data_IF_538539347819
#
_entry.id   IF_538539347819
#
_cell.length_a   1.000
_cell.length_b   1.000
_cell.length_c   1.000
_cell.angle_alpha   90.00
_cell.angle_beta   90.00
_cell.angle_gamma   90.00
#
_symmetry.space_group_name_H-M   'P 1'
#
loop_
_entity.id
_entity.type
_entity.pdbx_description
1 polymer ?
#
# COMPACT_ATOMS: atom_id res chain seq x y z
N UNK A 1 -14.80 15.98 -39.68
CA UNK A 1 -13.99 14.59 -39.38
C UNK A 1 -13.31 15.75 -38.05
N UNK A 2 -13.31 16.21 -36.95
CA UNK A 2 -12.39 16.54 -35.97
C UNK A 2 -11.56 14.95 -35.57
N UNK A 3 -10.17 14.88 -35.60
CA UNK A 3 -9.20 13.99 -35.49
C UNK A 3 -9.60 14.00 -33.84
N UNK A 4 -10.51 12.80 -33.62
CA UNK A 4 -10.79 12.35 -32.12
C UNK A 4 -9.29 12.17 -31.62
N UNK A 5 -8.29 12.99 -31.09
CA UNK A 5 -7.06 12.78 -30.93
C UNK A 5 -7.06 11.67 -29.75
N UNK A 6 -7.20 10.65 -29.66
CA UNK A 6 -6.76 9.73 -28.59
C UNK A 6 -6.11 9.98 -27.02
N UNK A 7 -6.97 10.63 -26.54
CA UNK A 7 -6.47 10.69 -25.03
C UNK A 7 -5.38 9.93 -24.06
N UNK A 8 -4.25 10.04 -23.98
CA UNK A 8 -2.83 9.36 -23.30
C UNK A 8 -3.15 10.13 -22.14
N UNK A 9 -2.52 9.02 -21.07
CA UNK A 9 -2.01 9.38 -19.74
C UNK A 9 -0.82 8.89 -19.64
N UNK A 10 0.14 9.45 -19.44
CA UNK A 10 1.76 8.47 -19.46
C UNK A 10 1.74 7.23 -20.72
N UNK A 11 1.02 7.11 -21.68
CA UNK A 11 1.42 6.16 -22.84
C UNK A 11 -0.22 5.29 -22.52
N UNK A 12 -0.74 5.56 -21.69
CA UNK A 12 -2.37 4.83 -21.37
C UNK A 12 -2.97 5.50 -21.94
N UNK A 13 -3.99 4.96 -23.36
CA UNK A 13 -5.13 5.65 -23.83
C UNK A 13 -6.04 5.48 -22.71
N UNK A 14 -6.76 6.16 -23.00
CA UNK A 14 -8.05 6.33 -22.40
C UNK A 14 -9.24 6.53 -23.41
N UNK A 15 -9.89 5.65 -23.26
CA UNK A 15 -11.31 5.33 -25.04
C UNK A 15 -12.22 6.91 -24.12
N UNK A 16 -12.50 7.10 -25.42
CA UNK A 16 -13.97 8.20 -25.82
C UNK A 16 -15.35 7.48 -25.00
N UNK A 17 -15.49 6.43 -25.38
CA UNK A 17 -16.10 4.95 -25.32
C UNK A 17 -15.87 3.96 -24.24
N UNK A 18 -15.99 4.49 -23.04
CA UNK A 18 -16.02 3.56 -22.32
C UNK A 18 -16.97 2.30 -22.26
N UNK A 19 -16.59 1.35 -21.38
CA UNK A 19 -17.97 0.31 -21.49
C UNK A 19 -18.94 0.08 -20.14
N UNK A 20 -20.20 0.57 -20.24
CA UNK A 20 -20.52 0.59 -19.04
C UNK A 20 -21.80 -0.52 -18.62
N UNK A 21 -21.92 -1.68 -19.96
CA UNK A 21 -22.32 -2.78 -19.56
C UNK A 21 -23.09 -3.97 -18.44
N UNK A 22 -21.77 -3.77 -17.76
CA UNK A 22 -21.68 -4.42 -16.73
C UNK A 22 -22.66 -3.25 -15.22
N UNK A 23 -22.99 -2.42 -15.90
CA UNK A 23 -23.60 -1.17 -14.94
C UNK A 23 -24.83 -1.49 -15.16
N UNK A 24 -26.26 -1.82 -14.27
CA UNK A 24 -27.32 -1.20 -14.85
C UNK A 24 -27.54 0.42 -15.64
N UNK A 25 -28.77 0.51 -16.75
CA UNK A 25 -28.79 1.57 -17.30
C UNK A 25 -28.80 2.91 -16.24
N UNK A 26 -29.60 2.85 -15.81
CA UNK A 26 -30.28 4.08 -14.01
C UNK A 26 -29.06 4.36 -13.76
N UNK A 27 -27.95 3.47 -13.19
CA UNK A 27 -26.53 3.62 -12.48
C UNK A 27 -25.55 4.57 -13.36
N UNK A 28 -25.58 3.90 -14.95
CA UNK A 28 -24.36 4.17 -15.80
C UNK A 28 -25.21 5.95 -16.34
N UNK A 29 -26.43 6.05 -16.26
CA UNK A 29 -26.41 7.03 -17.09
C UNK A 29 -26.81 7.80 -15.68
N UNK A 30 -27.25 7.93 -15.06
CA UNK A 30 -27.45 8.47 -13.64
C UNK A 30 -26.12 8.99 -12.74
N UNK A 31 -24.97 8.35 -13.26
CA UNK A 31 -23.64 8.60 -12.05
C UNK A 31 -22.33 8.73 -13.49
N UNK A 32 -22.17 7.02 -13.62
CA UNK A 32 -20.97 6.85 -14.02
C UNK A 32 -20.74 7.63 -15.34
N UNK A 33 -21.98 7.71 -16.37
CA UNK A 33 -21.32 8.12 -17.98
C UNK A 33 -21.45 9.58 -17.45
N UNK A 34 -22.12 10.12 -17.02
CA UNK A 34 -21.71 11.94 -16.58
C UNK A 34 -20.45 12.03 -15.93
N UNK A 35 -20.11 11.50 -14.90
CA UNK A 35 -18.76 11.71 -14.60
C UNK A 35 -17.84 11.68 -15.29
N UNK A 36 -17.78 10.54 -16.07
CA UNK A 36 -16.67 10.04 -17.00
C UNK A 36 -16.28 11.25 -18.09
N UNK A 37 -17.79 11.44 -18.52
CA UNK A 37 -17.63 12.49 -19.86
C UNK A 37 -17.30 13.86 -19.36
N UNK A 38 -17.44 14.55 -18.14
CA UNK A 38 -17.21 15.35 -17.45
C UNK A 38 -15.58 15.52 -16.96
N UNK A 39 -14.77 14.63 -16.67
CA UNK A 39 -12.89 13.98 -16.52
C UNK A 39 -12.59 14.23 -17.73
N UNK A 40 -13.53 13.18 -18.41
CA UNK A 40 -12.56 13.08 -19.96
C UNK A 40 -12.62 14.39 -20.32
N UNK A 41 -13.53 15.33 -20.45
CA UNK A 41 -13.40 16.61 -21.38
C UNK A 41 -12.54 17.46 -21.27
N UNK A 42 -12.48 17.46 -19.62
CA UNK A 42 -11.58 18.19 -18.69
C UNK A 42 -9.70 17.71 -19.34
N UNK A 43 -9.37 16.42 -19.62
CA UNK A 43 -8.31 15.73 -19.93
C UNK A 43 -7.75 16.30 -21.62
N UNK A 44 -6.50 17.10 -20.91
CA UNK A 44 -5.63 17.17 -22.33
C UNK A 44 -5.55 15.91 -23.30
N UNK A 45 -4.91 16.31 -24.46
CA UNK A 45 -4.78 14.97 -25.36
C UNK A 45 -3.64 14.02 -24.90
N UNK A 46 -2.63 14.78 -24.22
CA UNK A 46 -1.72 14.53 -23.46
C UNK A 46 -1.52 14.47 -21.93
N UNK A 47 -1.99 13.69 -21.40
CA UNK A 47 -2.51 13.69 -19.70
C UNK A 47 -1.04 13.69 -18.99
N UNK A 48 -0.52 13.92 -18.28
CA UNK A 48 0.13 13.56 -17.34
C UNK A 48 -0.69 13.50 -16.05
N UNK A 49 0.54 12.72 -14.91
CA UNK A 49 -0.46 12.46 -13.43
C UNK A 49 -0.18 13.75 -12.98
N UNK A 50 -1.59 13.37 -11.84
CA UNK A 50 -2.28 14.16 -11.13
C UNK A 50 -2.12 16.14 -11.90
N UNK A 51 -3.12 15.76 -13.13
CA UNK A 51 -2.77 16.91 -14.04
C UNK A 51 -4.11 17.42 -13.36
N UNK A 52 -5.18 17.11 -13.43
CA UNK A 52 -6.41 17.73 -12.73
C UNK A 52 -6.80 17.81 -11.47
N UNK A 53 -7.28 18.98 -10.83
CA UNK A 53 -7.76 19.19 -9.89
C UNK A 53 -9.27 18.43 -9.14
N UNK A 54 -8.90 17.64 -8.18
CA UNK A 54 -10.05 16.96 -7.82
C UNK A 54 -11.39 18.07 -6.57
N UNK A 55 -11.06 19.21 -6.90
CA UNK A 55 -11.60 20.27 -6.10
C UNK A 55 -12.50 20.75 -6.85
N UNK A 56 -12.11 21.18 -8.43
CA UNK A 56 -13.02 21.74 -9.34
C UNK A 56 -14.27 20.60 -10.08
N UNK A 57 -14.36 19.64 -9.35
CA UNK A 57 -15.56 18.96 -10.03
C UNK A 57 -16.23 18.56 -9.04
N UNK A 58 -16.10 19.17 -7.42
CA UNK A 58 -17.01 18.60 -6.56
C UNK A 58 -18.26 18.68 -6.75
N UNK A 59 -18.86 20.05 -6.83
CA UNK A 59 -19.87 20.54 -6.45
C UNK A 59 -20.96 19.89 -7.60
N UNK A 60 -20.11 19.75 -8.96
CA UNK A 60 -21.08 19.06 -10.12
C UNK A 60 -21.24 17.18 -10.05
N UNK A 61 -20.43 16.76 -9.46
CA UNK A 61 -20.34 15.26 -8.98
C UNK A 61 -21.13 14.98 -7.69
N UNK A 62 -21.35 16.06 -6.51
CA UNK A 62 -22.09 16.42 -5.73
C UNK A 62 -23.46 16.10 -6.15
N UNK A 63 -24.09 17.27 -7.14
CA UNK A 63 -24.96 17.17 -7.92
C UNK A 63 -25.46 16.37 -8.25
N UNK A 64 -24.67 15.87 -9.54
CA UNK A 64 -25.34 14.64 -10.15
C UNK A 64 -26.14 13.40 -9.22
N UNK A 65 -24.95 13.14 -8.50
CA UNK A 65 -25.25 12.29 -6.80
C UNK A 65 -26.93 12.84 -6.53
N UNK A 66 -27.18 13.62 -6.43
CA UNK A 66 -28.36 14.68 -5.21
C UNK A 66 -29.74 14.24 -6.28
N UNK A 67 -29.33 14.43 -7.68
CA UNK A 67 -30.69 14.05 -8.41
C UNK A 67 -30.98 12.76 -9.17
N UNK A 68 -30.21 11.37 -8.47
CA UNK A 68 -30.42 10.36 -8.47
C UNK A 68 -31.51 10.23 -7.14
N UNK A 69 -32.56 9.45 -7.82
CA UNK A 69 -33.32 8.93 -6.55
C UNK A 69 -32.95 7.92 -5.34
N UNK A 70 -33.37 7.82 -4.15
CA UNK A 70 -32.75 7.58 -2.56
C UNK A 70 -32.47 5.90 -3.40
N UNK A 71 -33.70 5.11 -3.84
CA UNK A 71 -32.77 3.73 -4.66
C UNK A 71 -31.93 3.85 -5.40
N UNK A 72 -31.70 4.87 -6.37
CA UNK A 72 -30.32 4.60 -7.62
C UNK A 72 -29.00 4.89 -6.60
N UNK A 73 -29.19 5.58 -5.64
CA UNK A 73 -28.06 6.39 -4.52
C UNK A 73 -27.54 4.88 -4.04
N UNK A 74 -28.47 4.12 -3.35
CA UNK A 74 -28.16 2.84 -2.52
C UNK A 74 -27.74 1.89 -3.23
N UNK A 75 -28.44 1.61 -4.54
CA UNK A 75 -27.77 0.87 -5.36
C UNK A 75 -26.76 1.14 -6.32
N UNK A 76 -26.02 2.34 -5.81
CA UNK A 76 -24.78 2.94 -6.65
C UNK A 76 -23.55 2.60 -5.86
N UNK A 77 -23.83 2.72 -4.45
CA UNK A 77 -22.91 2.72 -3.07
C UNK A 77 -22.78 0.89 -3.34
N UNK A 78 -23.54 0.33 -3.51
CA UNK A 78 -23.52 -1.23 -3.73
C UNK A 78 -22.49 -2.05 -4.96
N UNK A 79 -22.97 -1.06 -6.14
CA UNK A 79 -22.35 -1.07 -6.87
C UNK A 79 -20.61 -1.20 -7.34
N UNK A 80 -20.10 -0.54 -6.72
CA UNK A 80 -18.27 -0.90 -5.55
C UNK A 80 -17.89 -1.40 -6.21
N UNK A 81 -17.39 -1.97 -6.50
CA UNK A 81 -15.79 -3.95 -6.22
C UNK A 81 -15.31 -3.38 -5.00
N UNK A 82 -15.33 -2.40 -4.59
CA UNK A 82 -14.55 -1.91 -2.98
C UNK A 82 -14.96 -1.60 -1.85
N UNK A 83 -15.17 -2.10 -0.84
CA UNK A 83 -16.35 -1.73 -0.05
C UNK A 83 -15.79 -0.01 0.90
N UNK A 84 -16.58 0.70 0.56
CA UNK A 84 -17.11 1.98 1.21
C UNK A 84 -17.08 2.10 2.70
N UNK A 85 -16.67 2.57 3.56
CA UNK A 85 -16.81 2.64 4.72
C UNK A 85 -17.97 4.07 5.04
N UNK A 86 -18.96 3.89 6.16
CA UNK A 86 -19.66 4.90 6.17
C UNK A 86 -19.49 6.73 5.84
N UNK A 87 -20.45 6.46 4.58
CA UNK A 87 -20.56 6.89 3.36
C UNK A 87 -20.93 8.53 3.43
N UNK A 88 -21.74 8.55 4.57
CA UNK A 88 -22.52 9.92 5.35
C UNK A 88 -20.83 11.08 5.76
N UNK A 89 -19.92 10.91 6.08
CA UNK A 89 -18.54 10.74 6.47
C UNK A 89 -17.86 11.46 4.64
N UNK A 90 -17.79 12.69 4.26
CA UNK A 90 -17.31 13.07 3.59
C UNK A 90 -17.31 12.39 1.46
N UNK A 91 -18.84 12.48 1.64
CA UNK A 91 -19.36 12.27 0.64
C UNK A 91 -18.61 12.25 -0.49
N UNK A 92 -17.95 13.39 -0.98
CA UNK A 92 -17.48 13.48 -1.96
C UNK A 92 -16.50 12.70 -2.71
N UNK A 93 -15.62 12.52 -1.37
CA UNK A 93 -14.61 11.45 -1.54
C UNK A 93 -14.92 10.30 -1.90
N UNK A 94 -16.04 9.69 -1.33
CA UNK A 94 -16.38 8.15 -1.57
C UNK A 94 -17.08 8.12 -2.66
N UNK A 95 -17.93 9.21 -3.59
CA UNK A 95 -18.02 9.11 -4.75
C UNK A 95 -17.00 8.90 -5.79
N UNK A 96 -15.78 9.71 -5.81
CA UNK A 96 -14.40 9.78 -6.17
C UNK A 96 -14.32 8.31 -6.51
N UNK A 97 -14.03 7.62 -5.11
CA UNK A 97 -13.88 6.20 -5.06
C UNK A 97 -14.39 5.11 -5.73
N UNK A 98 -16.14 5.24 -5.64
CA UNK A 98 -16.91 4.53 -6.17
C UNK A 98 -16.48 4.58 -7.90
N UNK A 99 -15.98 6.14 -8.21
CA UNK A 99 -16.11 6.28 -9.87
C UNK A 99 -14.80 5.78 -10.22
N UNK A 100 -13.45 5.92 -9.48
CA UNK A 100 -12.42 5.38 -10.14
C UNK A 100 -12.05 3.73 -9.25
N UNK A 101 -12.63 3.22 -8.78
CA UNK A 101 -12.52 1.49 -8.50
C UNK A 101 -12.87 0.80 -9.60
N UNK A 102 -13.60 1.60 -10.67
CA UNK A 102 -14.57 1.17 -12.03
C UNK A 102 -13.90 1.82 -13.28
N UNK A 103 -12.76 3.05 -12.85
CA UNK A 103 -12.04 3.88 -14.02
C UNK A 103 -10.87 3.52 -13.30
N UNK A 104 -9.64 3.04 -13.23
CA UNK A 104 -8.48 3.47 -12.56
C UNK A 104 -7.65 4.71 -13.37
N UNK A 105 -7.89 4.65 -14.50
CA UNK A 105 -7.27 5.42 -15.33
C UNK A 105 -6.92 6.96 -14.31
N UNK A 106 -8.32 7.44 -14.07
CA UNK A 106 -8.69 8.54 -13.34
C UNK A 106 -7.70 8.88 -12.02
N UNK A 107 -7.49 7.52 -11.61
CA UNK A 107 -6.91 8.11 -10.16
C UNK A 107 -5.63 7.98 -10.42
N UNK A 108 -4.91 8.28 -11.90
CA UNK A 108 -3.57 8.84 -12.46
C UNK A 108 -3.65 9.90 -12.47
N UNK A 109 -4.34 10.79 -12.21
CA UNK A 109 -4.91 12.06 -13.35
C UNK A 109 -5.26 13.10 -12.04
N UNK A 110 -6.02 12.66 -10.99
CA UNK A 110 -7.25 13.49 -9.90
C UNK A 110 -6.26 13.70 -8.87
N UNK A 111 -5.71 14.56 -8.73
CA UNK A 111 -4.84 15.14 -7.40
C UNK A 111 -5.42 15.99 -6.36
N UNK A 112 -5.20 16.34 -5.15
CA UNK A 112 -5.96 16.66 -4.20
C UNK A 112 -6.99 15.27 -3.48
N UNK A 113 -6.76 14.20 -3.84
CA UNK A 113 -8.02 13.09 -3.25
C UNK A 113 -6.74 11.92 -2.87
N UNK A 114 -7.53 11.67 -1.31
CA UNK A 114 -6.55 10.59 -1.17
C UNK A 114 -7.37 8.96 -1.33
N UNK A 115 -7.14 8.19 -2.53
CA UNK A 115 -7.92 6.76 -2.85
C UNK A 115 -7.46 6.35 -1.80
N UNK A 116 -8.92 5.38 -1.35
CA UNK A 116 -8.60 3.67 -1.03
C UNK A 116 -7.06 3.16 -1.25
N UNK A 117 -6.91 2.75 0.01
CA UNK A 117 -5.59 1.36 -0.33
C UNK A 117 -5.53 0.54 -1.62
N UNK A 118 -6.90 -0.11 -1.85
CA UNK A 118 -7.29 -0.96 -2.85
C UNK A 118 -7.36 -0.55 -4.19
N UNK A 119 -8.20 0.97 -4.27
CA UNK A 119 -8.00 1.50 -5.08
C UNK A 119 -6.54 1.72 -5.81
N UNK A 120 -5.56 2.52 -5.04
CA UNK A 120 -4.55 3.24 -4.68
C UNK A 120 -3.68 1.86 -5.66
N UNK A 121 -3.84 0.57 -5.25
CA UNK A 121 -2.85 -0.49 -5.94
C UNK A 121 -3.63 -0.81 -7.26
N UNK A 122 -4.91 -1.05 -7.58
CA UNK A 122 -5.27 -0.92 -9.17
C UNK A 122 -4.81 -0.13 -9.92
N UNK A 123 -5.07 1.47 -9.11
CA UNK A 123 -4.48 2.16 -9.92
C UNK A 123 -3.07 2.46 -10.61
N UNK A 124 -1.74 1.85 -9.71
CA UNK A 124 -0.70 2.35 -9.91
C UNK A 124 -0.30 0.67 -10.74
N UNK A 125 -0.90 -0.51 -10.47
CA UNK A 125 -1.02 -1.72 -10.99
C UNK A 125 -1.35 -1.09 -13.16
N UNK A 126 -2.44 -0.38 -13.28
CA UNK A 126 -2.51 0.26 -14.42
C UNK A 126 -1.07 1.19 -14.98
N UNK A 127 -0.60 1.45 -14.28
CA UNK A 127 0.67 2.57 -14.32
C UNK A 127 1.66 1.79 -14.64
N UNK A 128 1.98 0.77 -13.87
CA UNK A 128 3.02 -0.37 -13.80
C UNK A 128 2.80 -1.46 -15.34
N UNK A 129 2.00 -1.64 -14.90
CA UNK A 129 1.32 -2.97 -16.53
C UNK A 129 1.64 -4.13 -16.08
N UNK A 130 1.38 -4.40 -14.74
CA UNK A 130 1.34 -5.56 -14.04
C UNK A 130 0.97 -5.17 -12.57
N UNK A 131 0.67 -6.68 -11.71
CA UNK A 131 -0.27 -7.05 -10.33
C UNK A 131 1.02 -6.75 -9.47
N UNK A 132 0.79 -7.02 -8.20
CA UNK A 132 1.63 -6.85 -7.40
C UNK A 132 1.17 -8.32 -6.84
N UNK A 133 2.78 -8.64 -6.92
CA UNK A 133 3.47 -9.99 -6.65
C UNK A 133 4.81 -9.85 -5.31
N UNK A 134 5.52 -10.90 -5.37
CA UNK A 134 6.76 -11.10 -4.61
C UNK A 134 8.02 -10.21 -4.90
N UNK A 135 8.31 -10.01 -6.30
CA UNK A 135 9.33 -9.83 -7.06
C UNK A 135 9.19 -8.25 -7.00
N UNK A 136 8.07 -7.60 -6.97
CA UNK A 136 7.93 -6.26 -7.72
C UNK A 136 7.48 -5.44 -6.24
N UNK A 137 6.65 -5.98 -4.94
CA UNK A 137 5.93 -5.30 -3.90
C UNK A 137 6.37 -4.07 -3.65
N UNK A 138 7.75 -4.09 -3.74
CA UNK A 138 8.97 -2.60 -3.39
C UNK A 138 8.75 -2.29 -4.38
N UNK A 139 8.79 -1.96 -5.49
CA UNK A 139 9.14 -0.97 -6.11
C UNK A 139 7.39 -0.12 -6.74
N UNK A 140 6.04 -1.46 -6.31
CA UNK A 140 5.02 -0.31 -5.64
C UNK A 140 4.80 0.10 -5.00
N UNK A 141 5.54 -0.02 -3.81
CA UNK A 141 5.56 1.21 -2.55
C UNK A 141 6.52 2.66 -3.13
N UNK A 142 7.04 2.22 -4.17
CA UNK A 142 7.52 3.96 -4.68
C UNK A 142 6.85 4.28 -5.50
N UNK A 143 6.35 3.45 -6.24
CA UNK A 143 5.57 4.43 -7.37
C UNK A 143 4.16 4.79 -6.88
N UNK A 144 3.49 4.60 -5.44
CA UNK A 144 2.62 5.10 -4.44
C UNK A 144 2.84 5.94 -4.20
N UNK A 145 4.36 6.07 -3.43
CA UNK A 145 4.83 7.43 -2.79
C UNK A 145 5.01 8.50 -3.54
N UNK A 146 5.59 7.98 -5.12
CA UNK A 146 5.69 9.14 -6.00
C UNK A 146 4.49 9.96 -6.95
N UNK A 147 3.45 9.22 -7.02
CA UNK A 147 2.57 9.45 -6.85
C UNK A 147 1.31 10.19 -6.18
N UNK A 148 1.62 9.64 -4.54
CA UNK A 148 0.75 10.71 -3.67
C UNK A 148 1.66 12.04 -3.57
N UNK A 149 3.32 11.98 -3.82
CA UNK A 149 3.56 13.48 -3.81
C UNK A 149 3.30 14.48 -5.06
N UNK A 150 2.83 13.80 -6.03
CA UNK A 150 2.39 14.70 -7.40
C UNK A 150 1.11 15.20 -6.90
N UNK A 151 0.17 14.27 -5.84
CA UNK A 151 -1.31 14.55 -5.53
C UNK A 151 -1.81 16.03 -5.22
N UNK A 152 -0.03 16.26 -4.07
CA UNK A 152 -0.67 17.65 -3.06
C UNK A 152 0.64 18.03 -3.37
N UNK A 153 -0.47 19.34 -4.17
CA UNK A 153 0.49 20.81 -4.21
C UNK A 153 0.05 21.96 -3.23
N UNK A 154 -1.20 21.75 -2.96
CA UNK A 154 -1.91 22.57 -1.63
C UNK A 154 -1.69 22.00 -0.32
N UNK A 155 -1.54 22.81 0.53
CA UNK A 155 -1.19 22.12 2.06
C UNK A 155 -2.61 21.22 2.52
N UNK A 156 -2.30 20.34 2.65
CA UNK A 156 -3.41 19.30 3.45
C UNK A 156 -4.06 20.45 4.37
N UNK A 157 -5.38 20.03 4.92
CA UNK A 157 -6.25 20.35 5.86
C UNK A 157 -5.86 18.70 6.94
N UNK A 158 -6.17 19.36 8.27
CA UNK A 158 -6.08 17.74 8.97
C UNK A 158 -6.51 17.06 9.11
N UNK A 159 -8.08 16.93 8.46
CA UNK A 159 -8.34 15.41 8.31
C UNK A 159 -8.08 14.64 7.14
N UNK A 160 -7.54 15.49 5.99
CA UNK A 160 -6.76 14.96 4.68
C UNK A 160 -5.64 14.01 5.47
N UNK A 161 -4.55 15.16 5.86
CA UNK A 161 -3.51 14.68 6.51
C UNK A 161 -3.51 12.80 7.63
N UNK A 162 -4.46 13.06 8.36
CA UNK A 162 -4.73 11.91 9.22
C UNK A 162 -5.29 11.11 8.49
N UNK A 163 -5.93 11.04 7.61
CA UNK A 163 -6.50 10.05 6.36
C UNK A 163 -5.46 9.10 5.55
N UNK A 164 -4.64 10.30 5.14
CA UNK A 164 -3.24 10.09 4.56
C UNK A 164 -2.70 8.72 5.15
N UNK A 165 -2.38 9.34 6.29
CA UNK A 165 -1.13 8.29 7.37
C UNK A 165 -1.50 6.96 7.44
N UNK A 166 -3.26 6.79 7.79
CA UNK A 166 -3.91 5.52 8.22
C UNK A 166 -3.71 4.85 6.77
N UNK A 167 -4.16 5.09 5.56
CA UNK A 167 -4.05 4.72 4.32
C UNK A 167 -2.66 4.25 3.98
N UNK A 168 -1.71 4.99 4.07
CA UNK A 168 -0.29 4.22 3.87
C UNK A 168 0.22 3.22 4.81
N UNK A 169 -0.58 3.26 5.79
CA UNK A 169 -0.57 1.75 7.01
C UNK A 169 -1.32 0.62 6.21
N UNK A 170 -2.18 0.73 5.65
CA UNK A 170 -2.95 -0.23 4.46
C UNK A 170 -2.65 -0.27 3.74
N UNK A 171 -1.81 0.35 2.79
CA UNK A 171 -1.47 0.07 1.39
C UNK A 171 -0.48 -0.74 1.81
N UNK A 172 0.79 -0.73 3.00
CA UNK A 172 1.91 -1.42 3.41
C UNK A 172 1.45 -2.76 3.57
N UNK A 173 0.24 -2.81 4.08
CA UNK A 173 -0.50 -4.13 4.95
C UNK A 173 -0.34 -5.08 3.84
N UNK A 174 -1.12 -4.08 2.61
CA UNK A 174 -1.75 -5.15 1.57
C UNK A 174 -0.71 -5.13 0.45
N UNK A 175 0.43 -4.58 0.24
CA UNK A 175 1.25 -5.11 0.01
C UNK A 175 2.08 -6.25 0.03
N UNK A 176 2.64 -6.56 1.01
CA UNK A 176 2.75 -7.46 1.56
C UNK A 176 1.66 -8.77 2.08
N UNK A 177 0.62 -8.36 1.81
CA UNK A 177 -0.51 -9.63 1.62
C UNK A 177 -0.25 -10.06 0.14
N UNK A 178 -0.30 -9.16 -0.66
CA UNK A 178 -0.29 -9.45 -2.00
C UNK A 178 0.99 -10.39 -2.18
N UNK A 179 1.77 -9.67 -1.64
CA UNK A 179 3.99 -9.90 -2.07
C UNK A 179 3.69 -11.65 -1.48
N UNK A 180 2.71 -12.16 -0.75
CA UNK A 180 2.88 -13.19 0.21
C UNK A 180 1.63 -14.13 0.21
N UNK A 181 0.74 -13.88 -1.22
CA UNK A 181 -0.69 -14.62 -1.31
C UNK A 181 -0.57 -15.80 -1.73
N UNK A 182 0.45 -16.36 -2.18
CA UNK A 182 0.47 -17.84 -2.44
C UNK A 182 0.92 -18.63 -1.72
N UNK A 183 1.56 -18.00 -0.27
CA UNK A 183 2.45 -18.53 0.74
C UNK A 183 0.79 -18.46 2.15
N UNK A 184 -0.43 -17.45 2.16
CA UNK A 184 -1.08 -17.40 3.12
C UNK A 184 -2.22 -18.88 2.51
N UNK A 185 -2.29 -19.80 3.43
CA UNK A 185 -3.11 -20.65 3.06
C UNK A 185 -4.31 -20.71 4.43
N UNK A 186 -4.71 -19.98 5.37
CA UNK A 186 -5.41 -19.58 6.53
C UNK A 186 -5.47 -20.27 7.55
N UNK A 187 -4.09 -21.19 7.53
CA UNK A 187 -3.98 -22.30 8.77
C UNK A 187 -2.96 -22.33 9.13
N UNK A 188 -1.81 -22.86 8.50
CA UNK A 188 0.11 -22.53 8.83
C UNK A 188 0.51 -20.97 8.71
N UNK A 189 0.19 -20.36 7.65
CA UNK A 189 0.75 -18.97 7.52
C UNK A 189 -1.00 -17.94 7.05
N UNK A 190 -1.32 -17.01 8.22
CA UNK A 190 -2.49 -16.12 7.54
C UNK A 190 -2.39 -14.85 7.97
N UNK A 191 -2.98 -13.77 7.63
CA UNK A 191 -3.09 -12.46 7.84
C UNK A 191 -3.85 -12.45 9.28
N UNK A 192 -4.08 -11.82 10.85
CA UNK A 192 -5.15 -11.70 11.23
C UNK A 192 -5.60 -10.12 11.55
N UNK A 193 -7.15 -10.82 11.50
CA UNK A 193 -8.45 -9.42 10.95
C UNK A 193 -9.03 -9.04 13.04
N UNK A 194 -8.30 -10.12 13.84
CA UNK A 194 -9.00 -10.32 15.33
C UNK A 194 -8.50 -8.97 15.81
N UNK A 195 -9.48 -7.94 16.22
CA UNK A 195 -8.39 -6.42 17.08
C UNK A 195 -8.05 -6.92 18.36
N UNK A 196 -8.64 -7.85 19.02
CA UNK A 196 -8.01 -8.03 20.37
C UNK A 196 -6.56 -8.74 20.36
N UNK A 197 -5.92 -8.99 18.82
CA UNK A 197 -4.15 -9.77 18.50
C UNK A 197 -3.28 -8.88 18.03
N UNK A 198 -4.32 -8.58 16.77
CA UNK A 198 -3.58 -7.28 16.30
C UNK A 198 -2.49 -6.30 16.66
N UNK A 199 -2.03 -6.58 18.06
CA UNK A 199 -1.44 -5.50 18.95
C UNK A 199 0.09 -6.44 18.41
N UNK A 200 0.45 -7.74 18.14
CA UNK A 200 1.18 -8.78 18.38
C UNK A 200 1.95 -9.01 16.36
N UNK A 201 0.74 -8.57 15.73
CA UNK A 201 1.10 -8.59 14.10
C UNK A 201 0.18 -9.04 13.28
N UNK A 202 0.72 -8.27 11.95
CA UNK A 202 -0.44 -8.33 10.77
C UNK A 202 -0.38 -9.50 10.17
N UNK A 203 0.37 -10.71 10.15
CA UNK A 203 0.14 -11.66 10.11
C UNK A 203 0.87 -13.25 11.19
N UNK A 204 1.03 -14.51 11.03
CA UNK A 204 1.28 -15.03 11.98
C UNK A 204 1.93 -16.54 11.40
N UNK A 205 2.77 -17.19 11.21
CA UNK A 205 2.98 -18.14 10.63
C UNK A 205 3.43 -19.45 12.00
N UNK A 206 2.67 -20.45 12.11
CA UNK A 206 2.39 -21.47 13.01
C UNK A 206 4.39 -22.20 12.91
N UNK A 207 4.84 -21.56 14.23
CA UNK A 207 6.31 -22.71 14.39
C UNK A 207 6.37 -22.87 15.57
N UNK A 208 7.87 -23.31 16.22
CA UNK A 208 7.95 -24.25 17.39
C UNK A 208 9.34 -23.49 17.72
N UNK A 209 9.55 -22.78 18.78
CA UNK A 209 8.69 -23.16 20.06
C UNK A 209 7.88 -22.25 20.15
N UNK A 210 7.61 -21.04 19.40
CA UNK A 210 7.18 -20.26 18.94
C UNK A 210 5.72 -19.61 17.74
N UNK A 211 4.96 -19.58 17.77
CA UNK A 211 4.55 -18.86 16.23
C UNK A 211 5.31 -17.50 15.93
N UNK A 212 5.51 -17.82 14.43
CA UNK A 212 6.23 -16.50 14.20
C UNK A 212 5.48 -15.30 13.88
N UNK A 213 5.46 -13.72 14.14
CA UNK A 213 4.48 -13.21 13.97
C UNK A 213 5.17 -12.18 12.91
N UNK A 214 4.52 -11.47 11.92
CA UNK A 214 4.88 -10.29 11.20
C UNK A 214 4.19 -8.95 11.60
N UNK A 215 4.84 -8.33 11.81
CA UNK A 215 4.63 -6.90 12.46
C UNK A 215 4.81 -5.86 11.03
N UNK A 216 4.37 -5.17 10.40
CA UNK A 216 4.17 -4.22 9.53
C UNK A 216 4.35 -3.52 9.74
N UNK A 217 5.05 -2.66 9.28
CA UNK A 217 5.51 -1.05 9.29
C UNK A 217 5.46 -0.08 8.56
N UNK A 218 4.51 1.45 7.84
CA UNK A 218 4.78 2.12 6.81
C UNK A 218 6.42 2.31 6.86
N UNK A 219 6.29 4.14 6.93
CA UNK A 219 7.56 4.72 6.21
C UNK A 219 8.47 4.87 7.78
N UNK A 220 7.63 4.72 9.04
CA UNK A 220 8.47 5.07 10.42
C UNK A 220 8.28 4.16 10.96
N UNK A 221 9.92 3.77 11.57
CA UNK A 221 9.92 2.56 12.94
C UNK A 221 9.41 3.86 13.85
N UNK A 222 8.19 4.36 14.32
CA UNK A 222 7.90 5.19 15.30
C UNK A 222 8.54 3.79 16.53
N UNK A 223 8.80 4.29 17.66
CA UNK A 223 8.65 3.98 19.17
C UNK A 223 7.55 2.43 19.00
N UNK A 224 6.79 2.69 18.66
CA UNK A 224 6.00 1.43 18.74
C UNK A 224 6.35 -0.04 18.55
N UNK A 225 7.65 0.07 17.98
CA UNK A 225 8.24 -1.62 18.14
C UNK A 225 8.38 -2.09 19.18
N UNK A 226 8.41 -1.13 20.27
CA UNK A 226 8.84 -1.93 21.71
C UNK A 226 7.38 -2.36 22.18
N UNK A 227 6.14 -2.33 21.50
CA UNK A 227 5.36 -2.52 22.39
C UNK A 227 4.51 -3.72 22.04
N UNK A 228 5.12 -4.30 20.90
CA UNK A 228 4.27 -5.69 20.71
C UNK A 228 4.81 -7.21 20.92
N UNK A 229 6.14 -7.03 21.87
CA UNK A 229 7.24 -8.09 21.72
C UNK A 229 7.38 -8.43 22.85
N UNK A 230 6.83 -9.10 24.08
CA UNK A 230 7.22 -9.43 25.18
C UNK A 230 6.81 -11.50 24.99
N UNK A 231 7.65 -12.23 24.52
CA UNK A 231 8.03 -13.34 24.68
C UNK A 231 7.64 -14.45 23.42
N UNK A 232 7.22 -13.61 22.23
CA UNK A 232 6.95 -13.92 20.87
C UNK A 232 8.06 -14.04 20.18
N UNK A 233 7.93 -14.47 18.47
CA UNK A 233 8.99 -14.30 17.63
C UNK A 233 8.59 -13.74 16.66
N UNK A 234 9.14 -12.57 16.16
CA UNK A 234 8.43 -11.83 15.78
C UNK A 234 9.73 -11.04 14.50
N UNK A 235 9.04 -10.90 13.26
CA UNK A 235 9.49 -9.91 12.40
C UNK A 235 9.14 -8.65 12.02
N UNK A 236 10.15 -7.83 12.12
CA UNK A 236 9.88 -6.39 11.74
C UNK A 236 9.80 -6.29 10.31
N UNK A 237 9.32 -6.17 9.85
CA UNK A 237 8.77 -5.84 8.27
C UNK A 237 8.23 -4.12 7.77
N UNK A 238 8.98 -3.24 6.98
CA UNK A 238 8.29 -1.89 6.71
C UNK A 238 9.03 -1.07 5.74
N UNK A 239 8.61 -0.26 4.96
CA UNK A 239 9.22 0.38 3.90
C UNK A 239 10.13 1.90 4.62
N UNK A 240 10.68 1.50 5.79
CA UNK A 240 11.35 2.52 6.09
C UNK A 240 12.42 3.53 5.38
N UNK A 241 12.63 4.63 6.02
CA UNK A 241 13.32 5.25 4.96
C UNK A 241 14.43 6.30 5.70
N UNK A 242 14.22 6.04 7.16
CA UNK A 242 15.49 6.74 8.12
C UNK A 242 16.04 5.37 8.25
N UNK A 243 17.44 4.94 7.69
CA UNK A 243 18.51 4.43 7.97
C UNK A 243 18.75 4.40 9.79
N UNK A 244 19.10 5.60 10.12
CA UNK A 244 19.65 6.15 11.40
C UNK A 244 18.88 5.42 12.77
N UNK A 245 17.54 4.71 12.56
CA UNK A 245 16.70 4.09 13.53
C UNK A 245 17.46 2.44 13.86
N UNK A 246 18.49 2.16 12.49
CA UNK A 246 19.09 0.94 12.60
C UNK A 246 20.68 0.89 12.88
N UNK A 247 21.04 1.87 13.01
CA UNK A 247 22.57 2.24 13.75
C UNK A 247 23.44 2.09 15.24
N UNK A 248 22.00 2.59 15.79
CA UNK A 248 22.50 2.61 17.94
C UNK A 248 22.03 1.23 18.22
N UNK A 249 23.46 0.52 18.61
CA UNK A 249 23.38 -0.15 19.80
C UNK A 249 22.27 -0.35 20.68
N UNK A 250 21.68 0.48 20.84
CA UNK A 250 21.05 0.43 22.71
C UNK A 250 19.98 0.18 21.40
N UNK A 251 19.01 0.79 20.40
CA UNK A 251 17.78 0.40 19.66
C UNK A 251 17.87 -0.77 19.17
N UNK A 252 18.92 -1.67 18.28
CA UNK A 252 18.82 -3.16 18.21
C UNK A 252 18.94 -3.86 19.27
N UNK A 253 19.61 -3.48 20.29
CA UNK A 253 19.63 -4.56 21.52
C UNK A 253 18.09 -5.00 21.83
N UNK A 254 17.37 -3.20 22.04
CA UNK A 254 16.16 -3.51 22.56
C UNK A 254 14.77 -4.23 21.61
N UNK A 255 15.03 -4.00 20.13
CA UNK A 255 14.63 -4.49 19.43
C UNK A 255 14.66 -6.21 19.52
N UNK A 256 15.89 -6.57 19.62
CA UNK A 256 16.39 -8.04 19.72
C UNK A 256 15.84 -8.63 21.49
N UNK A 257 15.81 -7.31 22.21
CA UNK A 257 15.19 -7.87 23.98
C UNK A 257 13.40 -8.34 23.62
N UNK A 258 12.79 -7.10 22.79
CA UNK A 258 11.41 -7.88 22.76
C UNK A 258 11.35 -8.60 21.28
N UNK A 259 11.85 -9.81 21.25
CA UNK A 259 11.47 -10.90 20.35
C UNK A 259 12.02 -10.78 19.47
N UNK A 260 11.66 -9.59 18.39
CA UNK A 260 12.66 -9.26 16.99
C UNK A 260 13.69 -10.42 16.48
N UNK A 261 13.15 -11.25 15.95
CA UNK A 261 14.59 -12.42 15.34
C UNK A 261 15.12 -11.02 13.64
N UNK A 262 14.11 -10.45 13.06
CA UNK A 262 14.62 -9.76 12.06
C UNK A 262 13.73 -8.60 11.77
N UNK A 263 14.78 -7.53 11.26
CA UNK A 263 14.30 -6.09 10.57
C UNK A 263 14.57 -6.70 9.33
N UNK A 264 12.90 -6.27 8.67
CA UNK A 264 13.17 -6.63 6.90
C UNK A 264 13.17 -4.94 6.25
N UNK A 265 13.97 -4.87 5.62
CA UNK A 265 14.47 -3.03 5.55
C UNK A 265 14.26 -2.94 3.62
N UNK A 266 13.75 -2.04 3.12
CA UNK A 266 13.75 -1.97 1.96
C UNK A 266 15.51 -1.88 1.25
N UNK A 267 15.64 -2.65 0.29
CA UNK A 267 16.85 -3.10 -0.88
C UNK A 267 16.69 -2.02 -2.23
N UNK A 268 15.31 -1.30 -2.27
CA UNK A 268 15.35 -0.52 -3.42
C UNK A 268 14.83 0.93 -2.74
N UNK A 269 15.50 2.02 -3.54
CA UNK A 269 14.81 3.07 -2.98
C UNK A 269 13.26 3.45 -2.88
N UNK A 270 13.04 4.12 -1.41
CA UNK A 270 11.48 4.06 -1.25
C UNK A 270 11.28 5.59 -1.08
N UNK A 271 11.96 6.58 -1.25
CA UNK A 271 11.98 7.67 -1.25
C UNK A 271 12.78 8.54 -2.59
N UNK A 272 12.33 9.89 -2.37
CA UNK A 272 13.48 10.85 -3.67
C UNK A 272 14.69 10.53 -3.22
N UNK A 273 14.96 11.01 -1.82
CA UNK A 273 16.71 11.78 -1.55
C UNK A 273 17.64 10.06 -2.13
N UNK A 274 16.37 8.73 -1.73
CA UNK A 274 17.02 7.34 -1.99
C UNK A 274 17.19 7.23 -3.23
N UNK A 275 16.07 8.18 -3.90
CA UNK A 275 16.33 7.43 -5.88
C UNK A 275 17.45 8.42 -6.16
N UNK A 276 17.45 9.85 -5.92
CA UNK A 276 18.56 10.58 -6.23
C UNK A 276 19.93 10.16 -5.46
N UNK A 277 20.32 9.62 -4.99
CA UNK A 277 21.17 9.29 -3.94
C UNK A 277 21.49 7.75 -4.59
N UNK A 278 21.07 7.39 -5.82
CA UNK A 278 20.78 5.72 -6.11
C UNK A 278 21.18 4.84 -4.82
N UNK A 279 20.28 5.04 -4.14
CA UNK A 279 21.02 3.93 -2.34
C UNK A 279 19.31 3.95 -1.72
N UNK A 280 19.07 3.00 -0.94
CA UNK A 280 18.16 2.21 -0.22
C UNK A 280 18.31 2.61 1.33
N UNK A 281 17.27 1.92 1.58
CA UNK A 281 17.82 1.96 3.52
C UNK A 281 18.74 1.02 3.80
N UNK A 282 19.13 -0.17 3.44
CA UNK A 282 19.84 -1.58 3.52
C UNK A 282 21.28 -1.05 3.57
N UNK A 283 21.23 -0.58 2.19
CA UNK A 283 22.47 -0.13 1.88
C UNK A 283 22.95 0.46 2.51
N UNK A 284 22.21 1.96 2.90
CA UNK A 284 22.81 2.97 4.01
C UNK A 284 23.42 2.59 5.40
N UNK A 285 22.17 1.57 5.66
CA UNK A 285 22.52 0.57 6.91
C UNK A 285 24.19 0.15 6.84
N UNK A 286 23.74 -1.09 6.02
CA UNK A 286 25.35 -1.98 5.38
C UNK A 286 26.79 -0.76 5.78
N UNK A 287 27.09 0.37 4.85
CA UNK A 287 27.78 1.20 4.40
C UNK A 287 28.00 2.09 6.25
N UNK A 288 26.98 1.99 6.99
CA UNK A 288 27.29 3.02 8.07
C UNK A 288 28.47 1.65 8.86
N UNK A 289 27.93 0.53 9.06
CA UNK A 289 28.46 -0.31 9.51
C UNK A 289 30.08 -0.85 9.20
N UNK A 290 29.93 -1.25 7.85
CA UNK A 290 31.40 -1.23 6.85
C UNK A 290 32.01 0.16 7.56
N UNK A 291 31.65 1.60 6.72
CA UNK A 291 32.32 2.45 7.20
C UNK A 291 32.97 1.99 8.50
N UNK A 292 31.90 2.11 9.95
CA UNK A 292 32.78 1.72 11.56
C UNK A 292 33.36 0.26 11.62
N UNK A 293 33.94 0.01 10.69
CA UNK A 293 34.58 -1.52 11.26
C UNK A 293 33.67 -2.41 12.06
N UNK A 294 32.33 -2.22 12.11
CA UNK A 294 31.41 -3.14 13.07
C UNK A 294 30.81 -4.45 12.00
N UNK A 295 30.42 -5.54 12.24
CA UNK A 295 29.23 -6.33 11.94
C UNK A 295 28.32 -6.01 11.88
N UNK A 296 27.25 -6.28 11.12
CA UNK A 296 25.95 -5.99 10.62
C UNK A 296 25.52 -7.07 12.18
N UNK A 297 24.66 -6.60 13.06
CA UNK A 297 23.85 -7.14 14.01
C UNK A 297 23.03 -8.11 13.76
N UNK A 298 24.04 -9.95 14.39
CA UNK A 298 22.93 -11.03 14.71
C UNK A 298 22.29 -11.01 15.86
N UNK A 299 21.25 -12.20 15.30
CA UNK A 299 19.90 -12.24 15.89
C UNK A 299 20.49 -13.08 17.10
N UNK A 300 18.94 -13.64 17.80
CA UNK A 300 19.86 -14.67 18.67
C UNK A 300 20.51 -16.11 18.95
N UNK A 301 19.80 -16.04 17.17
CA UNK A 301 19.91 -17.70 16.74
C UNK A 301 21.53 -17.39 15.76
N UNK A 302 22.02 -15.90 15.81
CA UNK A 302 23.36 -16.06 14.96
C UNK A 302 22.97 -15.74 13.54
N UNK A 303 21.99 -15.77 13.24
CA UNK A 303 21.75 -15.31 12.01
C UNK A 303 21.35 -13.31 11.90
N UNK A 304 21.49 -13.04 10.14
CA UNK A 304 21.81 -11.47 10.10
C UNK A 304 20.40 -11.06 10.90
N UNK A 305 20.00 -9.80 11.94
CA UNK A 305 19.19 -9.28 12.44
C UNK A 305 18.59 -8.21 10.99
N UNK A 306 19.51 -7.87 10.44
CA UNK A 306 18.85 -6.49 9.70
C UNK A 306 19.12 -7.39 8.01
N UNK A 307 18.10 -7.29 7.60
CA UNK A 307 18.04 -8.25 6.38
C UNK A 307 16.94 -7.60 5.10
N UNK A 308 17.37 -7.60 3.60
CA UNK A 308 16.65 -6.30 2.63
C UNK A 308 15.29 -7.45 2.42
N UNK A 309 14.64 -6.54 2.19
CA UNK A 309 13.24 -7.23 1.79
C UNK A 309 12.70 -7.61 1.33
N UNK A 310 13.44 -7.91 0.03
CA UNK A 310 13.51 -8.55 -1.18
C UNK A 310 13.35 -10.09 -0.43
N UNK A 311 14.36 -10.17 0.63
CA UNK A 311 14.10 -11.82 0.79
C UNK A 311 12.85 -12.39 1.70
N UNK A 312 12.22 -11.36 2.67
CA UNK A 312 11.34 -11.95 3.32
C UNK A 312 10.23 -12.82 2.60
N UNK A 313 10.10 -12.77 1.42
CA UNK A 313 8.99 -14.03 0.88
C UNK A 313 9.86 -15.30 0.57
N UNK A 314 11.03 -14.87 0.53
CA UNK A 314 12.40 -16.31 0.27
C UNK A 314 12.00 -17.08 1.70
N UNK A 315 12.62 -16.43 2.47
CA UNK A 315 12.78 -16.67 4.33
C UNK A 315 11.58 -17.32 4.41
N UNK A 316 10.22 -16.84 4.27
CA UNK A 316 9.03 -17.23 4.49
C UNK A 316 8.84 -18.59 4.29
N UNK A 317 8.92 -18.78 2.67
CA UNK A 317 8.52 -20.12 2.05
C UNK A 317 9.42 -20.89 2.59
N UNK A 318 11.46 -20.68 3.09
CA UNK A 318 12.22 -21.72 3.33
C UNK A 318 11.03 -22.68 4.63
N UNK A 319 10.69 -21.18 5.60
CA UNK A 319 10.32 -21.97 6.92
C UNK A 319 9.26 -23.14 6.29
N UNK A 320 8.25 -22.70 5.45
CA UNK A 320 6.73 -23.29 5.12
C UNK A 320 6.92 -24.50 4.54
N UNK A 321 8.31 -24.82 3.57
CA UNK A 321 8.61 -25.88 3.24
C UNK A 321 8.53 -26.92 3.74
N UNK A 322 8.73 -27.07 5.48
CA UNK A 322 8.54 -27.85 6.67
C UNK A 322 6.95 -28.13 6.39
N UNK A 323 6.27 -28.83 5.92
CA UNK A 323 5.06 -29.00 6.13
C UNK A 323 4.79 -29.70 7.49
N UNK A 324 5.62 -30.44 8.27
CA UNK A 324 4.95 -31.00 9.66
C UNK A 324 5.44 -29.77 10.55
N UNK A 325 4.23 -28.93 11.15
CA UNK A 325 4.42 -27.94 11.62
C UNK A 325 5.78 -28.49 13.07
N UNK A 326 5.25 -29.73 13.63
CA UNK A 326 6.37 -30.51 14.65
C UNK A 326 8.01 -30.36 14.71
N UNK A 327 7.91 -30.46 13.31
CA UNK A 327 9.74 -29.98 12.95
C UNK A 327 9.70 -28.09 12.29
N UNK A 328 8.99 -27.83 12.09
CA UNK A 328 9.18 -26.29 11.71
C UNK A 328 9.38 -25.25 12.74
N UNK A 329 10.81 -24.88 12.75
CA UNK A 329 11.45 -24.00 13.72
C UNK A 329 11.66 -22.99 14.03
N UNK A 330 11.53 -21.84 14.72
CA UNK A 330 12.16 -20.63 13.99
C UNK A 330 13.66 -20.19 14.62
N UNK A 331 14.10 -21.66 15.63
CA UNK A 331 15.66 -21.28 16.19
C UNK A 331 17.22 -21.18 14.54
N UNK A 332 16.69 -21.61 13.66
CA UNK A 332 17.32 -21.64 12.23
C UNK A 332 17.22 -20.19 11.83
N UNK A 333 15.53 -19.36 12.35
CA UNK A 333 15.46 -18.44 11.43
C UNK A 333 16.72 -17.02 11.38
#
# INVERSE_FOLDING_TARGET
>A
MEDVSVKCIRGIEVSSEPDFSHFSQEIADGFYRPVYRLLYNALPSQGKLMELDADDFKDEIIDLYAKMSKSQQSALRKSCSVEIPRYDNNPYQKLIWIFVAEFPVFGLVLKHIHLKAEITLKVIALLVGEEVDSENFIRFKTEIDDLNRLAWVRRQTESESQSGVSNLGTISEMLLERALADLIDGIHFFKTNNPEIQSYGDFVLMCLPNNLWLSVKSNFARERLLASGYTTDILGVGFFTDYKEFTSKAKIRNFQRVGFLAMYLPDIPVSLKQQENKTNTYNQIFEFYSKNNREMPKNINGTDFLRPLSRLYGDIKSLLSETDVRHRTTLQF
#
